data_IF_572299375516
#
_entry.id   IF_572299375516
#
_cell.length_a   1.000
_cell.length_b   1.000
_cell.length_c   1.000
_cell.angle_alpha   90.00
_cell.angle_beta   90.00
_cell.angle_gamma   90.00
#
_symmetry.space_group_name_H-M   'P 1'
#
loop_
_entity.id
_entity.type
_entity.pdbx_description
1 polymer ?
#
# COMPACT_ATOMS: atom_id res chain seq x y z
N UNK A 1 -0.09 11.90 2.44
CA UNK A 1 0.65 11.02 3.46
C UNK A 1 2.32 11.09 3.44
N UNK A 2 3.07 10.80 4.67
CA UNK A 2 4.18 11.08 4.83
C UNK A 2 5.06 10.16 4.75
N UNK A 3 6.44 10.44 4.77
CA UNK A 3 7.45 8.91 5.11
C UNK A 3 7.66 8.12 6.11
N UNK A 4 7.06 8.80 6.99
CA UNK A 4 6.53 7.86 7.78
C UNK A 4 5.30 7.11 8.08
N UNK A 5 4.40 7.74 7.35
CA UNK A 5 3.28 6.87 7.53
C UNK A 5 3.16 6.05 6.53
N UNK A 6 3.95 5.93 5.39
CA UNK A 6 4.46 4.90 4.54
C UNK A 6 4.71 3.71 5.48
N UNK A 7 6.20 3.89 5.91
CA UNK A 7 6.22 3.14 6.87
C UNK A 7 5.73 1.89 7.90
N UNK A 8 5.37 2.88 8.25
CA UNK A 8 3.96 2.15 9.26
C UNK A 8 3.02 1.43 8.42
N UNK A 9 2.45 1.76 7.28
CA UNK A 9 1.72 1.13 6.50
C UNK A 9 2.23 -0.17 5.98
N UNK A 10 3.42 0.12 5.37
CA UNK A 10 4.45 -1.21 5.04
C UNK A 10 4.15 -2.03 6.10
N UNK A 11 5.12 -1.63 7.76
CA UNK A 11 5.02 -2.43 8.37
C UNK A 11 4.13 -3.46 9.01
N UNK A 12 3.04 -2.46 8.93
CA UNK A 12 1.57 -3.49 9.28
C UNK A 12 1.03 -4.20 7.68
N UNK A 13 1.04 -4.04 6.91
CA UNK A 13 0.78 -4.91 5.64
C UNK A 13 1.52 -6.38 5.74
N UNK A 14 3.25 -6.19 6.33
CA UNK A 14 4.12 -7.33 6.71
C UNK A 14 3.83 -8.42 7.86
N UNK A 15 3.22 -7.11 9.10
CA UNK A 15 2.50 -8.22 10.13
C UNK A 15 1.44 -9.02 10.05
N UNK A 16 0.65 -8.22 9.08
CA UNK A 16 -1.01 -9.22 8.51
C UNK A 16 -0.30 -9.67 7.35
N UNK A 17 1.17 -10.32 6.84
CA UNK A 17 1.29 -11.13 5.72
C UNK A 17 0.40 -10.78 4.23
N UNK A 18 -0.14 -9.74 4.36
CA UNK A 18 -0.30 -9.01 3.22
C UNK A 18 0.77 -8.64 2.01
N UNK A 19 0.52 -9.61 0.80
CA UNK A 19 1.43 -9.70 -0.06
C UNK A 19 0.59 -8.73 -0.90
N UNK A 20 2.06 -7.92 -1.25
CA UNK A 20 1.95 -6.46 -2.84
C UNK A 20 1.14 -7.11 -4.17
N UNK A 21 0.60 -8.22 -4.37
CA UNK A 21 0.07 -8.66 -5.36
C UNK A 21 -1.63 -8.32 -4.69
N UNK A 22 -1.31 -8.46 -3.08
CA UNK A 22 -3.50 -8.20 -3.28
C UNK A 22 -3.39 -7.24 -3.10
N UNK A 23 -2.65 -6.25 -2.80
CA UNK A 23 -2.96 -4.42 -3.11
C UNK A 23 -3.10 -4.68 -4.32
N UNK A 24 -1.88 -5.00 -5.14
CA UNK A 24 -1.97 -4.32 -6.78
C UNK A 24 -3.14 -5.28 -7.72
N UNK A 25 -4.03 -6.28 -6.79
CA UNK A 25 -5.29 -6.58 -7.30
C UNK A 25 -6.25 -6.12 -7.00
N UNK A 26 -6.35 -5.12 -5.65
CA UNK A 26 -7.28 -4.22 -4.93
C UNK A 26 -7.44 -3.23 -5.86
N UNK A 27 -6.61 -2.17 -6.08
CA UNK A 27 -6.63 -0.99 -6.88
C UNK A 27 -6.02 -1.09 -8.71
N UNK A 28 -6.53 -2.64 -8.98
CA UNK A 28 -6.23 -2.47 -10.58
C UNK A 28 -5.09 -2.40 -10.92
N UNK A 29 -3.62 -2.45 -10.22
CA UNK A 29 -2.40 -1.66 -10.64
C UNK A 29 -1.58 -3.24 -10.57
N UNK A 30 0.37 -2.40 -11.40
CA UNK A 30 0.85 -3.68 -11.10
C UNK A 30 1.63 -3.38 -9.71
N UNK A 31 2.26 -5.33 -9.67
CA UNK A 31 3.01 -5.58 -7.91
C UNK A 31 4.34 -4.33 -8.16
N UNK A 32 4.63 -4.16 -9.22
CA UNK A 32 5.87 -3.20 -9.46
C UNK A 32 5.36 -1.60 -8.86
N UNK A 33 4.31 -1.41 -9.03
CA UNK A 33 3.70 -0.04 -8.65
C UNK A 33 3.60 0.50 -7.02
N UNK A 34 3.06 -0.46 -6.45
CA UNK A 34 3.04 -0.80 -4.99
C UNK A 34 4.16 -0.95 -4.41
N UNK A 35 5.46 -1.48 -4.95
CA UNK A 35 6.65 -1.37 -4.35
C UNK A 35 7.10 0.19 -4.59
N UNK A 36 6.87 0.63 -6.04
CA UNK A 36 7.78 1.98 -5.93
C UNK A 36 6.77 3.02 -4.98
N UNK A 37 5.79 2.74 -4.54
CA UNK A 37 5.13 3.80 -3.84
C UNK A 37 5.65 3.63 -1.95
N UNK A 38 5.74 2.52 -1.78
CA UNK A 38 6.28 2.16 -0.71
C UNK A 38 7.77 2.59 -0.55
N UNK A 39 8.40 2.40 -1.94
CA UNK A 39 9.39 3.22 -2.27
C UNK A 39 9.80 4.71 -2.28
N UNK A 40 8.50 5.45 -1.67
CA UNK A 40 8.77 7.08 -2.33
C UNK A 40 8.53 7.50 -3.52
N UNK A 41 8.35 6.20 -4.42
CA UNK A 41 9.17 7.30 -5.74
C UNK A 41 8.05 7.23 -7.02
N UNK A 42 6.72 6.80 -6.50
CA UNK A 42 5.40 7.65 -7.27
C UNK A 42 4.19 7.43 -5.95
N UNK A 43 3.23 8.26 -6.32
CA UNK A 43 2.47 8.68 -5.28
C UNK A 43 0.85 7.53 -5.97
N UNK A 44 -0.25 7.53 -5.32
CA UNK A 44 -1.47 7.07 -5.53
C UNK A 44 -2.13 7.93 -5.25
N UNK A 45 -3.15 8.04 -5.94
CA UNK A 45 -4.83 8.58 -6.20
C UNK A 45 -5.25 8.45 -4.39
N UNK A 46 -5.95 9.49 -3.98
CA UNK A 46 -6.41 9.33 -2.68
C UNK A 46 -7.06 8.36 -2.73
N UNK A 47 -7.88 8.20 -3.35
CA UNK A 47 -9.12 6.75 -3.43
C UNK A 47 -8.23 5.54 -3.30
N UNK A 48 -7.39 5.53 -4.25
CA UNK A 48 -6.18 4.12 -4.13
C UNK A 48 -5.59 4.14 -2.38
N UNK A 49 -5.15 5.10 -2.47
CA UNK A 49 -4.52 5.59 -0.87
C UNK A 49 -5.57 4.77 0.06
N UNK A 50 -6.58 5.65 0.17
CA UNK A 50 -7.87 5.14 1.20
C UNK A 50 -8.17 3.66 1.15
N UNK A 51 -8.19 3.26 -0.44
CA UNK A 51 -8.51 1.38 -0.08
C UNK A 51 -8.09 0.67 0.14
N UNK A 52 -6.67 1.15 -0.27
CA UNK A 52 -5.25 0.49 0.65
C UNK A 52 -5.11 0.34 1.93
N UNK A 53 -5.15 1.62 2.49
CA UNK A 53 -5.08 1.75 4.06
C UNK A 53 -6.28 1.21 4.49
N UNK A 54 -7.56 1.41 4.73
CA UNK A 54 -8.96 0.60 4.76
C UNK A 54 -8.20 -1.03 4.45
N UNK A 55 -7.42 -1.70 3.42
CA UNK A 55 -7.39 -2.80 3.43
C UNK A 55 -6.55 -3.71 4.57
N UNK A 56 -5.36 -2.79 4.59
CA UNK A 56 -4.63 -3.51 5.43
C UNK A 56 -4.95 -3.25 6.91
N UNK A 57 -5.65 -1.73 7.48
CA UNK A 57 -6.21 -2.10 9.04
C UNK A 57 -7.41 -2.96 9.06
N UNK A 58 -8.14 -3.39 8.31
CA UNK A 58 -9.38 -4.66 8.59
C UNK A 58 -8.93 -6.00 8.51
N UNK A 59 -7.63 -6.50 7.79
CA UNK A 59 -7.37 -7.84 7.87
C UNK A 59 -6.91 -8.19 8.68
#
# INVERSE_FOLDING_TARGET
>A
MNYEQKCELHHKMKLKRIKQKDLAKLIGCSNSWISQFFADKVQLSEHDLQTITEYINNK
#
